data_IF_197205403894
#
_entry.id   IF_197205403894
#
_cell.length_a   1.000
_cell.length_b   1.000
_cell.length_c   1.000
_cell.angle_alpha   90.00
_cell.angle_beta   90.00
_cell.angle_gamma   90.00
#
_symmetry.space_group_name_H-M   'P 1'
#
loop_
_entity.id
_entity.type
_entity.pdbx_description
1 polymer ?
#
# COMPACT_ATOMS: atom_id res chain seq x y z
N UNK A 1 3.22 27.69 12.39
CA UNK A 1 2.27 27.73 11.30
C UNK A 1 2.68 27.10 9.92
N UNK A 2 4.41 27.32 9.92
CA UNK A 2 5.15 26.67 8.73
C UNK A 2 5.22 25.48 9.22
N UNK A 3 5.92 24.69 10.37
CA UNK A 3 5.77 23.13 10.58
C UNK A 3 4.50 22.65 9.57
N UNK A 4 2.75 22.85 9.97
CA UNK A 4 2.15 22.02 9.38
C UNK A 4 2.28 22.54 7.65
N UNK A 5 2.59 23.65 7.17
CA UNK A 5 3.01 23.78 5.60
C UNK A 5 3.99 23.02 5.35
N UNK A 6 5.17 22.33 6.06
CA UNK A 6 6.09 21.31 5.49
C UNK A 6 5.56 20.04 5.15
N UNK A 7 4.78 19.55 6.62
CA UNK A 7 3.93 18.61 6.41
C UNK A 7 2.93 17.99 5.09
N UNK A 8 2.37 19.26 4.73
CA UNK A 8 1.47 18.94 3.39
C UNK A 8 2.59 19.27 2.23
N UNK A 9 3.91 18.97 2.25
CA UNK A 9 4.57 18.71 0.59
C UNK A 9 5.35 17.20 0.63
N UNK A 10 4.81 16.47 1.45
CA UNK A 10 5.16 15.23 1.31
C UNK A 10 3.88 14.28 0.70
N UNK A 11 3.44 14.95 -0.64
CA UNK A 11 2.16 13.94 -0.88
C UNK A 11 3.02 13.13 -1.91
N UNK A 12 1.91 12.13 -2.00
CA UNK A 12 2.43 11.13 -3.00
C UNK A 12 2.34 11.47 -4.31
N UNK A 13 3.56 11.53 -5.21
CA UNK A 13 3.22 11.67 -6.34
C UNK A 13 3.50 10.71 -7.84
N UNK A 14 3.74 9.74 -7.39
CA UNK A 14 3.70 8.58 -8.09
C UNK A 14 2.26 8.07 -8.56
N UNK A 15 2.56 7.70 -9.85
CA UNK A 15 0.64 7.55 -10.39
C UNK A 15 0.37 6.22 -9.84
N UNK A 16 0.84 4.72 -9.48
CA UNK A 16 0.56 3.94 -9.11
C UNK A 16 -0.04 4.25 -7.34
N UNK A 17 1.18 4.95 -6.80
CA UNK A 17 0.45 5.19 -5.44
C UNK A 17 -0.76 6.29 -5.30
N UNK A 18 -0.61 7.07 -5.95
CA UNK A 18 -1.81 8.02 -6.62
C UNK A 18 -3.69 7.62 -6.62
N UNK A 19 -3.19 6.70 -7.60
CA UNK A 19 -4.17 5.58 -8.02
C UNK A 19 -4.76 4.59 -6.41
N UNK A 20 -3.72 4.47 -6.15
CA UNK A 20 -4.20 3.08 -4.79
C UNK A 20 -4.34 4.16 -3.98
N UNK A 21 -4.34 5.39 -3.33
CA UNK A 21 -4.80 5.63 -2.64
C UNK A 21 -6.54 5.87 -2.87
N UNK A 22 -6.96 6.30 -4.02
CA UNK A 22 -7.81 7.07 -4.86
C UNK A 22 -8.51 6.11 -3.92
N UNK A 23 -8.29 4.09 -4.75
CA UNK A 23 -9.59 3.57 -4.35
C UNK A 23 -9.51 3.41 -2.87
N UNK A 24 -8.60 3.32 -2.07
CA UNK A 24 -8.59 3.30 -0.69
C UNK A 24 -9.35 4.04 -0.08
N UNK A 25 -9.61 5.22 -0.18
CA UNK A 25 -10.60 6.61 0.35
C UNK A 25 -11.87 6.50 -0.68
N UNK A 26 -11.84 6.34 -1.59
CA UNK A 26 -13.22 5.95 -1.74
C UNK A 26 -13.92 4.92 -2.01
N UNK A 27 -13.28 3.79 -1.70
CA UNK A 27 -14.27 2.73 -1.12
C UNK A 27 -14.02 2.33 0.17
N UNK A 28 -13.53 3.21 0.92
CA UNK A 28 -13.15 3.03 2.47
C UNK A 28 -14.34 2.37 2.94
N UNK A 29 -14.00 0.91 3.96
CA UNK A 29 -14.88 0.34 4.77
C UNK A 29 -15.47 -0.80 3.75
N UNK A 30 -15.37 -0.64 2.48
CA UNK A 30 -15.83 -2.04 2.01
C UNK A 30 -15.26 -3.23 1.92
N UNK A 31 -15.55 -4.00 2.35
CA UNK A 31 -15.22 -5.97 2.46
C UNK A 31 -14.27 -5.74 1.16
N UNK A 32 -14.48 -5.32 0.23
CA UNK A 32 -13.91 -5.64 -1.09
C UNK A 32 -13.68 -4.48 -2.09
N UNK A 33 -12.55 -4.05 -2.45
CA UNK A 33 -12.88 -2.88 -2.96
C UNK A 33 -12.84 -3.05 -4.75
N UNK A 34 -13.96 -3.48 -5.48
CA UNK A 34 -14.19 -3.66 -6.51
C UNK A 34 -15.06 -2.15 -7.48
N UNK A 35 -14.17 -2.04 -8.39
CA UNK A 35 -14.71 -1.49 -9.66
C UNK A 35 -15.20 -1.47 -10.93
N UNK A 36 -16.02 -0.90 -11.04
CA UNK A 36 -16.00 -0.91 -12.74
C UNK A 36 -14.93 -0.14 -13.78
N UNK A 37 -15.23 -0.78 -15.05
CA UNK A 37 -13.89 -0.92 -15.78
C UNK A 37 -13.95 1.07 -16.11
N UNK A 38 -15.18 1.69 -15.92
CA UNK A 38 -15.39 3.15 -16.15
C UNK A 38 -14.96 3.29 -14.99
N UNK A 39 -15.16 3.43 -13.50
CA UNK A 39 -14.37 3.89 -12.65
C UNK A 39 -12.67 3.83 -12.85
N UNK A 40 -12.08 2.36 -12.91
CA UNK A 40 -10.74 2.83 -12.97
C UNK A 40 -9.76 3.34 -13.93
N UNK A 41 -11.06 3.57 -15.29
CA UNK A 41 -10.37 4.30 -16.51
C UNK A 41 -10.34 5.63 -15.65
N UNK A 42 -11.63 6.35 -15.40
CA UNK A 42 -11.70 7.52 -14.82
C UNK A 42 -10.32 8.00 -13.40
N UNK A 43 -10.13 6.76 -12.60
CA UNK A 43 -8.76 7.22 -11.72
C UNK A 43 -7.68 6.96 -12.49
N UNK A 44 -7.26 6.09 -13.34
CA UNK A 44 -5.64 6.12 -14.05
C UNK A 44 -5.94 7.37 -14.71
N UNK A 45 -7.04 7.87 -15.65
CA UNK A 45 -6.51 8.75 -16.13
C UNK A 45 -6.42 10.18 -15.07
N UNK A 46 -7.10 10.36 -14.16
CA UNK A 46 -7.12 11.32 -13.29
C UNK A 46 -5.70 11.21 -11.87
N UNK A 47 -4.64 10.40 -12.47
CA UNK A 47 -3.86 9.81 -12.11
C UNK A 47 -2.44 9.44 -12.86
N UNK A 48 -2.80 9.75 -14.22
CA UNK A 48 -2.03 9.04 -15.09
C UNK A 48 -1.30 7.77 -14.84
N UNK A 49 -1.50 6.28 -14.30
CA UNK A 49 -1.75 5.52 -13.93
C UNK A 49 -1.68 4.74 -15.47
N UNK A 50 -0.58 3.94 -15.90
CA UNK A 50 -1.36 2.82 -17.10
C UNK A 50 -2.15 1.55 -16.42
N UNK A 51 -3.26 1.94 -16.61
CA UNK A 51 -4.11 0.72 -16.03
C UNK A 51 -4.07 -0.87 -16.58
N UNK A 52 -3.13 -0.65 -17.72
CA UNK A 52 -2.82 -2.17 -18.46
C UNK A 52 -1.16 -2.72 -17.59
N UNK A 53 -0.51 -1.48 -16.60
CA UNK A 53 0.64 -2.32 -16.10
C UNK A 53 -0.26 -2.89 -15.05
N UNK A 54 -0.61 -2.02 -14.34
CA UNK A 54 -1.54 -2.06 -12.86
C UNK A 54 -2.07 -3.34 -13.26
N UNK A 55 -2.79 -3.79 -14.04
CA UNK A 55 -3.55 -4.92 -14.07
C UNK A 55 -2.92 -6.32 -14.69
N UNK A 56 -1.71 -6.02 -15.66
CA UNK A 56 -0.98 -7.63 -15.90
C UNK A 56 0.32 -7.54 -15.72
N UNK A 57 1.26 -6.26 -14.97
CA UNK A 57 2.72 -6.03 -14.46
C UNK A 57 2.71 -6.64 -13.52
N UNK A 58 2.16 -4.97 -12.40
CA UNK A 58 2.50 -4.52 -11.18
C UNK A 58 1.20 -5.68 -9.73
N UNK A 59 -0.04 -5.79 -10.83
CA UNK A 59 -1.36 -6.78 -10.38
C UNK A 59 -1.88 -6.31 -9.17
N UNK A 60 -1.58 -5.09 -9.50
CA UNK A 60 -2.65 -3.67 -8.04
C UNK A 60 -4.08 -3.92 -8.51
N UNK A 61 -4.42 -4.79 -9.44
CA UNK A 61 -6.18 -4.77 -9.77
C UNK A 61 -5.93 -6.08 -10.49
N UNK A 62 -7.02 -7.31 -10.18
CA UNK A 62 -7.61 -8.48 -10.26
C UNK A 62 -8.71 -8.33 -12.04
N UNK A 63 -8.88 -8.68 -12.65
CA UNK A 63 -10.64 -9.20 -13.04
C UNK A 63 -10.99 -9.91 -12.67
N UNK A 64 -12.43 -9.52 -12.64
CA UNK A 64 -13.22 -10.43 -12.05
C UNK A 64 -13.68 -11.63 -12.71
N UNK A 65 -13.52 -12.74 -11.94
CA UNK A 65 -14.10 -13.90 -13.19
C UNK A 65 -15.24 -13.58 -13.28
N UNK A 66 -15.53 -14.03 -14.67
CA UNK A 66 -16.62 -14.64 -15.05
C UNK A 66 -17.54 -15.90 -14.29
N UNK A 67 -18.70 -15.44 -13.55
CA UNK A 67 -19.51 -16.08 -12.76
C UNK A 67 -20.29 -17.10 -13.68
N UNK A 68 -20.06 -18.28 -13.87
CA UNK A 68 -21.09 -19.03 -15.02
C UNK A 68 -22.39 -19.00 -14.81
N UNK A 69 -23.16 -18.24 -15.51
CA UNK A 69 -24.47 -18.00 -15.92
C UNK A 69 -25.29 -17.23 -16.26
N UNK A 70 -24.37 -15.50 -16.02
CA UNK A 70 -25.14 -14.75 -16.07
C UNK A 70 -24.79 -14.38 -17.49
N UNK A 71 -26.20 -14.28 -18.51
CA UNK A 71 -26.34 -13.98 -20.04
C UNK A 71 -26.55 -12.40 -20.07
N UNK A 72 -25.86 -11.54 -19.09
CA UNK A 72 -26.02 -10.07 -19.39
C UNK A 72 -24.50 -9.55 -19.78
N UNK A 73 -23.89 -8.93 -20.59
CA UNK A 73 -22.48 -8.59 -20.53
C UNK A 73 -22.18 -7.33 -19.53
N UNK A 74 -21.26 -8.14 -18.12
CA UNK A 74 -21.63 -7.80 -16.92
C UNK A 74 -20.37 -6.61 -17.29
N UNK A 75 -20.09 -5.60 -17.02
CA UNK A 75 -18.96 -4.95 -17.49
C UNK A 75 -17.89 -5.50 -16.76
N UNK A 76 -16.71 -5.47 -17.25
CA UNK A 76 -15.53 -6.00 -16.85
C UNK A 76 -15.28 -5.61 -14.95
N UNK A 77 -15.39 -5.79 -14.08
CA UNK A 77 -15.04 -5.04 -12.92
C UNK A 77 -13.46 -5.68 -12.55
N UNK A 78 -12.85 -4.64 -11.62
CA UNK A 78 -11.20 -5.09 -11.69
C UNK A 78 -11.45 -4.79 -10.05
N UNK A 79 -10.82 -5.80 -8.90
CA UNK A 79 -10.73 -6.03 -7.99
C UNK A 79 -8.89 -5.28 -7.27
N UNK A 80 -9.47 -4.49 -6.20
CA UNK A 80 -8.37 -4.05 -6.17
C UNK A 80 -6.93 -5.67 -5.38
N UNK A 81 -6.28 -5.77 -5.48
CA UNK A 81 -5.24 -6.45 -4.55
C UNK A 81 -4.12 -5.84 -3.36
N UNK A 82 -5.37 -6.47 -2.02
CA UNK A 82 -4.33 -5.33 -0.84
C UNK A 82 -4.35 -6.17 0.59
N UNK A 83 -3.84 -5.85 1.74
CA UNK A 83 -3.86 -6.79 2.42
C UNK A 83 -5.45 -6.97 3.14
N UNK A 84 -5.44 -8.38 3.58
CA UNK A 84 -6.85 -8.58 3.79
C UNK A 84 -6.71 -9.12 5.32
N UNK A 85 -5.10 -9.50 5.74
CA UNK A 85 -4.80 -10.05 7.08
C UNK A 85 -3.69 -9.55 7.93
N UNK A 86 -3.22 -9.35 8.79
CA UNK A 86 -1.93 -8.88 9.85
C UNK A 86 -0.96 -9.86 10.24
N UNK A 87 -1.80 -11.11 9.29
CA UNK A 87 -1.09 -12.47 9.35
C UNK A 87 0.38 -12.29 8.46
N UNK A 88 1.55 -12.92 8.91
CA UNK A 88 2.55 -13.63 8.19
C UNK A 88 2.53 -14.01 6.62
N UNK A 89 2.20 -14.76 7.26
CA UNK A 89 1.61 -15.72 6.23
C UNK A 89 0.66 -15.02 4.73
N UNK A 90 -0.24 -14.63 5.18
CA UNK A 90 -1.01 -13.85 4.40
C UNK A 90 -0.72 -12.50 3.44
N UNK A 91 0.49 -11.82 4.13
CA UNK A 91 0.88 -11.05 3.67
C UNK A 91 2.43 -11.97 2.22
N UNK A 92 2.40 -12.96 2.91
CA UNK A 92 3.51 -13.62 1.76
C UNK A 92 2.89 -14.22 0.80
N UNK A 93 1.97 -14.47 0.98
CA UNK A 93 1.17 -14.97 -0.24
C UNK A 93 0.09 -13.97 -1.29
N UNK A 94 0.00 -12.27 -0.47
CA UNK A 94 0.11 -11.20 -1.14
C UNK A 94 1.10 -10.69 -1.99
N UNK A 95 2.43 -10.89 -1.32
CA UNK A 95 3.29 -10.45 -2.11
C UNK A 95 3.73 -11.38 -3.97
N UNK A 96 3.59 -12.91 -3.11
CA UNK A 96 4.02 -14.07 -4.13
C UNK A 96 2.36 -13.51 -5.55
N UNK A 97 1.38 -13.26 -4.87
CA UNK A 97 0.05 -13.18 -5.96
C UNK A 97 0.44 -11.81 -6.56
N UNK A 98 1.47 -10.54 -6.06
CA UNK A 98 1.76 -9.30 -6.41
C UNK A 98 3.41 -10.11 -7.45
N UNK A 99 3.52 -11.08 -7.33
CA UNK A 99 5.17 -11.56 -7.95
C UNK A 99 5.96 -10.40 -7.27
N UNK A 100 6.20 -9.90 -5.89
CA UNK A 100 6.87 -9.15 -4.97
C UNK A 100 7.86 -10.09 -4.90
N UNK A 101 7.67 -11.12 -4.10
CA UNK A 101 8.27 -12.51 -3.25
C UNK A 101 9.05 -11.74 -1.76
N UNK A 102 9.46 -13.18 -0.97
CA UNK A 102 9.27 -12.69 0.57
C UNK A 102 10.97 -12.42 0.23
N UNK A 103 11.80 -13.23 0.05
CA UNK A 103 13.13 -13.84 0.30
C UNK A 103 14.26 -12.80 -0.82
N UNK A 104 13.70 -12.57 -2.03
CA UNK A 104 14.56 -11.58 -2.84
C UNK A 104 13.26 -11.19 -3.80
N UNK A 105 13.19 -9.46 -2.93
CA UNK A 105 12.12 -8.72 -3.73
C UNK A 105 12.47 -8.00 -4.54
N UNK A 106 11.26 -8.63 -5.87
CA UNK A 106 11.23 -7.77 -7.06
C UNK A 106 10.33 -5.91 -7.14
N UNK A 107 10.72 -5.33 -6.69
CA UNK A 107 9.89 -4.07 -6.33
C UNK A 107 9.80 -3.18 -7.82
N UNK A 108 8.69 -3.14 -8.51
CA UNK A 108 8.78 -2.89 -9.74
C UNK A 108 7.36 -1.56 -9.59
N UNK A 109 6.88 -1.24 -8.46
CA UNK A 109 5.99 -0.02 -8.07
C UNK A 109 6.19 0.63 -6.45
N UNK A 110 5.40 1.62 -6.33
CA UNK A 110 5.33 2.21 -4.82
C UNK A 110 4.67 1.16 -4.16
N UNK A 111 3.79 0.47 -4.76
CA UNK A 111 2.52 -0.54 -4.10
C UNK A 111 3.35 -1.43 -3.76
N UNK A 112 4.12 -1.86 -4.74
CA UNK A 112 5.24 -3.13 -4.26
C UNK A 112 5.80 -2.80 -2.74
N UNK A 113 6.38 -2.17 -3.08
CA UNK A 113 7.49 -1.01 -1.96
C UNK A 113 6.47 -1.36 -0.70
N UNK A 114 5.21 -0.48 -0.83
CA UNK A 114 4.22 -0.36 0.71
C UNK A 114 4.12 -1.97 1.40
N UNK A 115 3.68 -3.09 0.64
CA UNK A 115 3.26 -4.52 0.80
C UNK A 115 4.32 -4.74 1.47
N UNK A 116 5.52 -4.81 1.05
CA UNK A 116 6.97 -5.19 1.43
C UNK A 116 7.13 -4.86 2.35
N UNK A 117 7.30 -3.60 2.67
CA UNK A 117 7.59 -3.05 4.03
C UNK A 117 6.23 -3.26 5.21
N UNK A 118 4.97 -3.58 5.17
CA UNK A 118 4.07 -4.39 5.92
C UNK A 118 4.74 -5.85 6.03
N UNK A 119 4.79 -6.69 5.16
CA UNK A 119 5.49 -7.90 5.65
C UNK A 119 6.47 -7.35 6.28
N UNK A 120 8.11 -7.33 6.54
CA UNK A 120 8.83 -6.82 7.13
C UNK A 120 8.33 -6.09 8.50
N UNK A 121 7.10 -5.23 8.42
CA UNK A 121 6.96 -4.79 9.64
C UNK A 121 6.60 -5.55 10.27
N UNK A 122 5.76 -7.13 10.13
CA UNK A 122 4.80 -7.83 10.62
C UNK A 122 5.94 -8.69 10.98
N UNK A 123 6.76 -8.99 10.00
CA UNK A 123 8.04 -10.50 10.38
C UNK A 123 9.06 -10.23 11.42
N UNK A 124 9.41 -9.34 11.39
CA UNK A 124 11.02 -8.55 12.30
C UNK A 124 10.44 -7.63 13.57
N UNK A 125 11.50 -8.14 14.17
CA UNK A 125 11.98 -6.51 15.42
C UNK A 125 11.85 -4.90 14.58
N UNK A 126 11.81 -4.26 15.46
CA UNK A 126 12.29 -3.32 14.97
C UNK A 126 13.18 -2.53 15.01
N UNK A 127 14.35 -2.92 15.03
CA UNK A 127 16.01 -3.20 14.78
C UNK A 127 16.11 -3.82 13.42
N UNK A 128 15.63 -5.38 13.63
CA UNK A 128 15.39 -5.84 12.44
C UNK A 128 14.64 -5.19 10.96
N UNK A 129 13.94 -4.71 11.19
CA UNK A 129 13.31 -3.88 10.15
C UNK A 129 13.75 -2.57 9.58
N UNK A 130 14.47 -1.74 10.09
CA UNK A 130 15.28 -0.38 10.18
C UNK A 130 15.98 -1.28 9.32
N UNK A 131 17.11 -1.95 9.12
CA UNK A 131 18.36 -2.84 8.59
C UNK A 131 17.73 -3.12 7.24
N UNK A 132 16.77 -4.08 7.47
CA UNK A 132 16.02 -4.04 5.92
C UNK A 132 15.21 -3.39 5.52
N UNK A 133 15.07 -1.96 5.94
CA UNK A 133 15.19 -0.94 5.27
C UNK A 133 15.37 -0.05 4.48
N UNK A 134 16.85 -0.61 5.35
CA UNK A 134 18.07 0.32 4.57
C UNK A 134 18.66 -0.44 3.40
N UNK A 135 18.36 -1.76 3.86
CA UNK A 135 19.25 -2.59 2.65
C UNK A 135 18.20 -2.32 1.30
N UNK A 136 16.93 -2.28 1.45
CA UNK A 136 15.76 -1.91 0.74
C UNK A 136 15.73 -0.84 -0.01
N UNK A 137 16.24 0.51 0.65
CA UNK A 137 16.15 1.76 0.22
C UNK A 137 17.76 1.69 -0.70
N UNK A 138 19.06 1.27 -0.34
CA UNK A 138 19.71 1.06 -1.08
C UNK A 138 19.31 0.60 -2.87
N UNK A 139 18.63 0.07 -2.57
CA UNK A 139 18.17 -0.70 -3.61
C UNK A 139 17.42 0.11 -4.85
N UNK A 140 16.03 0.39 -4.28
CA UNK A 140 14.87 0.95 -4.46
C UNK A 140 14.52 2.75 -4.16
N UNK A 141 15.09 3.00 -4.29
CA UNK A 141 15.26 4.20 -3.57
C UNK A 141 14.07 5.30 -3.44
N UNK A 142 13.62 5.45 -4.50
CA UNK A 142 12.41 6.30 -5.30
C UNK A 142 10.73 5.37 -4.50
N UNK A 143 10.65 4.49 -4.88
CA UNK A 143 9.99 3.44 -4.79
C UNK A 143 9.65 3.28 -2.85
N UNK A 144 10.42 3.01 -2.29
CA UNK A 144 10.59 3.20 -0.92
C UNK A 144 10.52 4.51 0.15
N UNK A 145 11.10 5.37 -0.38
CA UNK A 145 10.34 6.58 0.05
C UNK A 145 9.00 6.76 -0.57
N UNK A 146 8.46 6.69 -1.30
CA UNK A 146 7.28 7.15 -1.80
C UNK A 146 6.50 5.74 -0.97
N UNK A 147 6.81 4.83 -0.75
CA UNK A 147 6.05 4.01 -0.19
C UNK A 147 5.90 4.75 1.50
N UNK A 148 7.08 4.98 2.20
CA UNK A 148 6.90 5.48 3.20
C UNK A 148 6.33 6.38 3.77
N UNK A 149 6.14 7.59 2.64
CA UNK A 149 5.03 8.69 2.62
C UNK A 149 3.70 8.09 2.50
N UNK A 150 3.42 7.19 1.45
CA UNK A 150 2.13 6.62 1.27
C UNK A 150 1.45 5.74 2.58
N UNK A 151 2.42 4.90 3.34
CA UNK A 151 2.33 4.36 4.81
C UNK A 151 1.85 5.27 5.82
N UNK A 152 2.19 6.47 5.68
CA UNK A 152 2.37 8.02 6.33
C UNK A 152 0.89 7.98 6.14
N UNK A 153 0.26 8.36 5.02
CA UNK A 153 -0.84 8.98 4.67
C UNK A 153 -2.33 8.16 5.12
N UNK A 154 -1.91 6.65 4.80
CA UNK A 154 -2.90 5.59 4.54
C UNK A 154 -3.19 5.34 6.63
N UNK A 155 -1.52 5.57 7.16
CA UNK A 155 -2.04 5.66 8.94
C UNK A 155 -3.05 6.19 9.36
N UNK A 156 -3.06 7.70 8.54
CA UNK A 156 -3.82 8.73 8.99
C UNK A 156 -5.81 8.72 8.04
N UNK A 157 -5.46 8.18 7.47
CA UNK A 157 -6.69 8.64 6.56
C UNK A 157 -8.06 7.40 6.33
N UNK A 158 -6.95 6.14 6.91
CA UNK A 158 -7.78 4.78 6.50
C UNK A 158 -9.21 4.84 7.97
N UNK A 159 -9.81 4.09 7.61
CA UNK A 159 -10.90 3.78 8.81
C UNK A 159 -10.19 2.70 9.59
N UNK A 160 -10.64 2.32 11.01
CA UNK A 160 -9.65 2.41 12.47
C UNK A 160 -10.10 0.52 12.00
N UNK A 161 -11.39 0.36 11.05
CA UNK A 161 -11.29 -1.13 10.84
C UNK A 161 -10.27 -1.76 9.32
N UNK A 162 -10.05 -1.00 8.70
CA UNK A 162 -9.24 -1.38 7.67
C UNK A 162 -8.19 -1.60 8.38
N UNK A 163 -7.34 -3.39 7.34
CA UNK A 163 -6.36 -4.18 8.05
C UNK A 163 -4.63 -3.47 7.64
N UNK A 164 -5.13 -2.66 6.71
CA UNK A 164 -3.66 -1.67 5.48
C UNK A 164 -3.61 -0.77 7.12
N UNK A 165 -4.38 0.06 7.58
CA UNK A 165 -4.63 1.05 8.39
C UNK A 165 -3.43 0.57 9.74
N UNK A 166 -3.75 -0.51 10.08
CA UNK A 166 -3.05 -1.51 11.09
C UNK A 166 -1.19 -1.79 10.92
N UNK A 167 -1.92 -2.18 9.40
CA UNK A 167 -0.27 -2.25 9.04
C UNK A 167 0.80 -1.25 8.79
N UNK A 168 0.33 -0.02 8.38
CA UNK A 168 1.39 1.10 7.83
C UNK A 168 1.22 2.08 9.37
N UNK A 169 0.51 1.60 10.15
CA UNK A 169 0.57 1.90 11.73
C UNK A 169 1.96 1.91 12.15
N UNK A 170 2.31 0.35 12.04
CA UNK A 170 3.22 -0.38 12.39
C UNK A 170 4.59 0.02 11.58
N UNK A 171 4.41 0.17 10.27
CA UNK A 171 5.37 0.84 9.71
C UNK A 171 5.99 2.59 10.64
N UNK A 172 4.85 3.21 10.63
CA UNK A 172 5.05 4.57 10.86
C UNK A 172 5.86 4.44 12.45
N UNK A 173 5.50 3.55 13.62
CA UNK A 173 5.71 3.48 14.77
C UNK A 173 7.11 2.92 14.89
N UNK A 174 7.54 2.07 13.69
CA UNK A 174 8.96 1.49 13.45
C UNK A 174 10.10 3.14 13.30
N UNK A 175 9.52 3.60 12.33
CA UNK A 175 10.27 4.68 12.00
C UNK A 175 10.45 5.44 12.57
N UNK A 176 9.48 6.21 13.75
CA UNK A 176 9.57 7.09 14.69
C UNK A 176 10.84 6.98 15.57
N UNK A 177 11.30 7.65 16.11
CA UNK A 177 12.41 7.86 17.34
C UNK A 177 11.85 6.49 18.56
N UNK A 178 12.24 5.89 19.17
CA UNK A 178 11.91 5.97 20.31
C UNK A 178 12.10 7.01 21.45
N UNK A 179 11.20 7.58 22.25
CA UNK A 179 11.31 8.42 22.62
C UNK A 179 11.65 7.82 24.33
N UNK A 180 12.87 8.27 24.70
CA UNK A 180 13.47 7.30 25.83
C UNK A 180 12.38 7.21 27.22
N UNK A 181 12.39 6.54 27.82
CA UNK A 181 11.40 6.53 29.24
C UNK A 181 11.49 8.02 29.93
N UNK A 182 12.77 8.55 30.01
CA UNK A 182 12.95 9.90 30.34
C UNK A 182 12.23 10.97 30.03
N UNK A 183 12.17 10.84 28.30
CA UNK A 183 11.31 11.48 27.83
C UNK A 183 9.39 11.63 28.14
N UNK A 184 8.98 10.52 28.20
CA UNK A 184 7.52 10.88 28.86
C UNK A 184 7.20 10.95 30.58
N UNK A 185 8.29 11.48 31.44
CA UNK A 185 8.52 12.22 32.54
C UNK A 185 8.62 12.94 32.68
N UNK A 186 8.56 14.12 31.83
CA UNK A 186 9.40 15.63 31.35
C UNK A 186 7.90 15.88 30.31
N UNK A 187 6.70 15.78 30.03
CA UNK A 187 5.67 16.57 29.87
C UNK A 187 4.18 16.37 30.27
#
# INVERSE_FOLDING_TARGET
>A
ALERKAELEEGVKNPDAMYYLLIKSTMAGAKKKTLESTDARIFSIGTSLDLNLAVKTWKILRGGSQEPGAKVAKQKTLTLIEPTSTERTKLAELLEVRGVGEKEPNIRCTVDALHYLEYLAVTYSREEFKRKLDELKAKYPAQVQDAITLARILAKVLPNKDIEKTLCNRIVEYLEPTLSKLDKFLK
#
